data_IF_744560641815
#
_entry.id   IF_744560641815
#
_cell.length_a   1.000
_cell.length_b   1.000
_cell.length_c   1.000
_cell.angle_alpha   90.00
_cell.angle_beta   90.00
_cell.angle_gamma   90.00
#
_symmetry.space_group_name_H-M   'P 1'
#
loop_
_entity.id
_entity.type
_entity.pdbx_description
1 polymer ?
#
# COMPACT_ATOMS: atom_id res chain seq x y z
N UNK A 1 -57.86 -18.82 -37.97
CA UNK A 1 -57.80 -16.71 -37.93
C UNK A 1 -57.58 -17.18 -36.50
N UNK A 2 -56.64 -16.82 -35.89
CA UNK A 2 -55.62 -16.26 -34.84
C UNK A 2 -54.95 -14.98 -34.95
N UNK A 3 -55.59 -13.73 -34.20
CA UNK A 3 -55.58 -12.90 -34.13
C UNK A 3 -54.24 -12.47 -33.29
N UNK A 4 -53.19 -12.19 -33.83
CA UNK A 4 -51.97 -11.79 -32.99
C UNK A 4 -52.34 -11.05 -31.63
N UNK A 5 -51.73 -11.35 -30.40
CA UNK A 5 -52.32 -10.59 -29.62
C UNK A 5 -50.79 -9.74 -29.37
N UNK A 6 -50.97 -8.70 -30.28
CA UNK A 6 -50.26 -7.37 -29.54
C UNK A 6 -49.25 -7.25 -28.10
N UNK A 7 -48.55 -8.14 -27.81
CA UNK A 7 -47.91 -7.62 -26.49
C UNK A 7 -47.46 -5.92 -26.60
N UNK A 8 -48.48 -5.59 -26.49
CA UNK A 8 -47.84 -3.86 -26.02
C UNK A 8 -47.43 -3.69 -25.10
N UNK A 9 -45.62 -3.52 -24.92
CA UNK A 9 -44.52 -3.52 -23.91
C UNK A 9 -45.76 -1.96 -23.28
N UNK A 10 -46.63 -1.87 -22.35
CA UNK A 10 -47.05 -0.83 -21.43
C UNK A 10 -45.25 -0.91 -20.95
N UNK A 11 -45.01 0.87 -21.28
CA UNK A 11 -43.91 1.17 -20.49
C UNK A 11 -44.12 1.57 -19.52
N UNK A 12 -43.40 1.43 -18.42
CA UNK A 12 -43.49 1.23 -17.04
C UNK A 12 -44.08 3.22 -16.87
N UNK A 13 -45.27 3.35 -16.60
CA UNK A 13 -46.06 4.67 -16.29
C UNK A 13 -45.60 5.63 -14.85
N UNK A 14 -44.64 4.60 -14.14
CA UNK A 14 -44.05 5.19 -13.26
C UNK A 14 -42.29 5.99 -13.96
N UNK A 15 -41.72 6.14 -14.76
CA UNK A 15 -40.65 6.80 -16.06
C UNK A 15 -39.63 6.45 -15.18
N UNK A 16 -39.41 4.65 -14.33
CA UNK A 16 -37.84 4.21 -14.15
C UNK A 16 -37.56 3.65 -15.59
N UNK A 17 -36.66 4.18 -15.80
CA UNK A 17 -35.66 3.43 -16.52
C UNK A 17 -35.57 1.24 -16.17
N UNK A 18 -35.89 0.70 -16.79
CA UNK A 18 -35.82 -0.73 -16.44
C UNK A 18 -35.33 -1.70 -17.73
N UNK A 19 -34.90 -2.49 -17.71
CA UNK A 19 -35.07 -3.39 -18.76
C UNK A 19 -35.46 -5.27 -18.19
N UNK A 20 -36.64 -5.46 -18.46
CA UNK A 20 -36.76 -6.66 -17.94
C UNK A 20 -35.86 -8.05 -18.46
N UNK A 21 -35.49 -8.69 -17.56
CA UNK A 21 -35.28 -10.28 -17.71
C UNK A 21 -36.03 -11.16 -16.98
N UNK A 22 -35.38 -12.52 -17.35
CA UNK A 22 -35.45 -13.71 -16.39
C UNK A 22 -34.77 -14.57 -16.12
N UNK A 23 -34.44 -14.97 -14.60
CA UNK A 23 -33.18 -15.73 -14.68
C UNK A 23 -34.12 -17.16 -13.72
N UNK A 24 -33.23 -17.97 -14.25
CA UNK A 24 -33.72 -19.61 -13.38
C UNK A 24 -32.51 -19.38 -12.14
N UNK A 25 -33.30 -19.69 -10.88
CA UNK A 25 -32.31 -20.13 -10.01
C UNK A 25 -32.52 -21.31 -9.21
N UNK A 26 -31.40 -22.10 -8.96
CA UNK A 26 -31.56 -23.40 -8.23
C UNK A 26 -31.71 -23.31 -6.77
N UNK A 27 -32.58 -23.84 -5.74
CA UNK A 27 -33.17 -23.49 -4.62
C UNK A 27 -31.50 -23.88 -3.98
N UNK A 28 -31.10 -23.21 -2.57
CA UNK A 28 -30.26 -24.08 -1.48
C UNK A 28 -31.02 -25.58 -0.92
N UNK A 29 -30.14 -25.62 0.09
CA UNK A 29 -30.76 -27.02 1.06
C UNK A 29 -31.80 -26.76 2.15
N UNK A 30 -32.03 -25.11 2.19
CA UNK A 30 -33.05 -24.43 2.66
C UNK A 30 -34.46 -24.19 2.35
N UNK A 31 -34.35 -24.67 0.81
CA UNK A 31 -35.23 -23.82 -0.28
C UNK A 31 -35.79 -22.18 -0.54
N UNK A 32 -34.20 -22.03 -0.28
CA UNK A 32 -34.35 -20.66 -0.32
C UNK A 32 -33.79 -19.92 -1.37
N UNK A 33 -33.79 -19.15 -2.15
CA UNK A 33 -32.85 -18.58 -3.72
C UNK A 33 -32.03 -17.00 -3.00
N UNK A 34 -32.49 -16.75 -1.59
CA UNK A 34 -31.48 -15.88 -1.00
C UNK A 34 -31.41 -14.23 -1.05
N UNK A 35 -33.03 -13.85 -1.51
CA UNK A 35 -33.11 -12.33 -1.41
C UNK A 35 -34.09 -11.97 -0.61
N UNK A 36 -34.41 -10.60 -0.20
CA UNK A 36 -35.23 -10.36 0.53
C UNK A 36 -35.80 -9.07 -0.25
N UNK A 37 -37.08 -8.74 -0.33
CA UNK A 37 -37.58 -8.27 -0.94
C UNK A 37 -38.93 -7.07 0.23
N UNK A 38 -38.90 -5.94 -1.20
CA UNK A 38 -39.68 -4.69 -0.13
C UNK A 38 -41.01 -4.28 -0.89
N UNK A 39 -41.41 -3.60 -0.83
CA UNK A 39 -43.04 -2.66 -1.56
C UNK A 39 -43.93 -3.95 -1.49
N UNK A 40 -45.02 -3.48 -2.71
CA UNK A 40 -46.37 -4.40 -2.94
C UNK A 40 -47.09 -3.87 -2.54
N UNK A 41 -48.42 -4.18 -2.69
CA UNK A 41 -49.81 -3.95 -2.83
C UNK A 41 -49.96 -3.43 -1.56
N UNK A 42 -51.41 -2.59 -1.64
CA UNK A 42 -51.69 -1.15 -0.22
C UNK A 42 -50.66 -0.48 -0.28
N UNK A 43 -48.82 -0.33 -0.54
CA UNK A 43 -48.26 1.19 -0.04
C UNK A 43 -47.53 1.28 -1.37
N UNK A 44 -47.00 0.45 -2.20
CA UNK A 44 -46.27 0.33 -3.20
C UNK A 44 -47.02 -0.37 -4.52
N UNK A 45 -46.73 0.06 -5.88
CA UNK A 45 -46.96 -0.90 -6.82
C UNK A 45 -46.13 -1.58 -7.38
N UNK A 46 -44.43 -1.64 -7.06
CA UNK A 46 -44.00 -2.53 -7.48
C UNK A 46 -43.53 -3.28 -6.75
N UNK A 47 -43.06 -4.44 -6.61
CA UNK A 47 -42.31 -5.41 -5.69
C UNK A 47 -40.69 -5.25 -6.28
N UNK A 48 -39.66 -5.28 -5.25
CA UNK A 48 -38.58 -4.70 -5.67
C UNK A 48 -37.63 -5.51 -4.23
N UNK A 49 -36.69 -6.22 -4.86
CA UNK A 49 -35.27 -6.89 -3.92
C UNK A 49 -34.86 -5.62 -3.65
N UNK A 50 -34.61 -6.04 -1.62
CA UNK A 50 -33.95 -4.99 -1.17
C UNK A 50 -32.44 -5.54 -0.93
N UNK A 51 -32.57 -6.78 -0.75
CA UNK A 51 -31.19 -6.90 -0.56
C UNK A 51 -30.83 -8.68 -1.36
N UNK A 52 -30.15 -8.97 -1.73
CA UNK A 52 -29.11 -10.39 -1.60
C UNK A 52 -28.34 -10.78 -1.21
N UNK A 53 -28.47 -11.89 -0.26
CA UNK A 53 -27.39 -12.19 0.55
C UNK A 53 -26.22 -13.36 -0.08
N UNK A 54 -24.81 -13.12 0.96
CA UNK A 54 -23.85 -13.40 0.37
C UNK A 54 -23.97 -15.18 0.52
N UNK A 55 -23.13 -15.74 -0.92
CA UNK A 55 -23.36 -17.46 -0.78
C UNK A 55 -24.48 -18.08 -0.80
N UNK A 56 -25.64 -17.25 -1.28
CA UNK A 56 -26.70 -17.58 -1.99
C UNK A 56 -27.23 -17.69 -3.29
N UNK A 57 -28.13 -19.05 -3.96
CA UNK A 57 -28.43 -19.12 -5.54
C UNK A 57 -28.03 -17.57 -6.08
N UNK A 58 -29.18 -16.37 -5.57
CA UNK A 58 -29.21 -15.64 -6.37
C UNK A 58 -27.99 -14.37 -6.24
N UNK A 59 -27.07 -14.59 -5.25
CA UNK A 59 -25.45 -14.03 -5.31
C UNK A 59 -24.45 -14.83 -6.29
N UNK A 60 -24.78 -15.99 -6.17
CA UNK A 60 -23.82 -16.82 -7.05
C UNK A 60 -24.06 -16.37 -8.54
N UNK A 61 -24.66 -16.53 -8.73
CA UNK A 61 -25.81 -16.46 -10.20
C UNK A 61 -25.15 -15.01 -10.77
N UNK A 62 -25.92 -13.76 -10.14
CA UNK A 62 -25.04 -12.23 -9.83
C UNK A 62 -26.06 -11.66 -10.86
N UNK A 63 -27.59 -12.08 -11.58
CA UNK A 63 -28.32 -11.64 -12.37
C UNK A 63 -29.42 -10.76 -11.69
N UNK A 64 -29.55 -10.92 -10.53
CA UNK A 64 -30.62 -9.82 -9.72
C UNK A 64 -29.95 -8.99 -8.90
N UNK A 65 -29.87 -8.09 -8.49
CA UNK A 65 -29.60 -7.21 -7.64
C UNK A 65 -30.70 -6.30 -6.64
N UNK A 66 -30.18 -6.00 -5.79
CA UNK A 66 -31.06 -4.91 -5.22
C UNK A 66 -31.27 -3.53 -5.91
N UNK A 67 -32.57 -3.67 -5.34
CA UNK A 67 -33.51 -2.10 -6.75
C UNK A 67 -34.40 -2.92 -7.39
N UNK A 68 -34.05 -4.22 -8.26
CA UNK A 68 -34.72 -4.98 -9.24
C UNK A 68 -36.20 -5.19 -9.09
N UNK A 69 -37.18 -4.81 -9.44
CA UNK A 69 -38.26 -4.85 -9.81
C UNK A 69 -38.23 -6.71 -9.97
N UNK A 70 -39.52 -7.30 -9.10
CA UNK A 70 -39.95 -8.41 -9.51
C UNK A 70 -41.42 -8.79 -10.12
N UNK A 71 -41.33 -8.85 -11.57
CA UNK A 71 -42.75 -8.80 -11.98
C UNK A 71 -43.32 -10.24 -12.06
N UNK A 72 -42.71 -11.13 -12.25
CA UNK A 72 -43.09 -12.89 -12.16
C UNK A 72 -42.51 -13.52 -11.47
N UNK A 73 -43.21 -14.97 -10.80
CA UNK A 73 -42.73 -15.73 -10.26
C UNK A 73 -43.50 -17.48 -10.98
N UNK A 74 -42.41 -17.85 -11.79
CA UNK A 74 -42.67 -19.03 -12.34
C UNK A 74 -44.10 -18.86 -13.44
N UNK A 75 -44.26 -18.32 -14.22
CA UNK A 75 -44.94 -17.05 -15.28
C UNK A 75 -46.09 -16.89 -14.61
N UNK A 76 -45.71 -17.00 -13.50
CA UNK A 76 -47.16 -15.95 -12.69
C UNK A 76 -47.27 -14.34 -11.99
N UNK A 77 -48.07 -13.58 -12.71
CA UNK A 77 -47.68 -12.15 -12.24
C UNK A 77 -47.52 -12.27 -10.82
N UNK A 78 -47.14 -10.93 -10.28
CA UNK A 78 -47.21 -10.38 -9.08
C UNK A 78 -47.54 -9.38 -8.70
N UNK A 79 -47.95 -8.48 -10.04
CA UNK A 79 -48.77 -7.11 -9.81
C UNK A 79 -49.95 -7.07 -8.69
N UNK A 80 -50.05 -6.19 -7.94
CA UNK A 80 -51.49 -6.65 -6.84
C UNK A 80 -50.95 -7.15 -5.86
N UNK A 81 -49.62 -8.20 -5.86
CA UNK A 81 -49.52 -8.88 -4.42
C UNK A 81 -48.47 -8.36 -3.14
N UNK A 82 -48.92 -8.42 -2.54
CA UNK A 82 -47.91 -8.36 -1.03
C UNK A 82 -46.78 -9.31 -0.97
N UNK A 83 -45.53 -8.54 -0.54
CA UNK A 83 -44.18 -9.32 -0.40
C UNK A 83 -44.50 -10.62 0.34
N UNK A 84 -45.32 -10.71 1.14
CA UNK A 84 -45.85 -12.11 2.20
C UNK A 84 -46.09 -13.04 0.87
N UNK A 85 -46.85 -12.79 0.28
CA UNK A 85 -48.09 -13.53 -0.69
C UNK A 85 -46.54 -13.98 -1.76
N UNK A 86 -45.66 -13.12 -2.69
CA UNK A 86 -44.47 -13.66 -3.03
C UNK A 86 -43.68 -14.20 -2.89
N UNK A 87 -43.10 -13.95 -1.46
CA UNK A 87 -42.40 -14.43 -0.59
C UNK A 87 -42.93 -16.21 -0.73
N UNK A 88 -44.15 -16.54 -0.07
CA UNK A 88 -44.63 -18.15 -0.55
C UNK A 88 -45.00 -18.32 -1.71
N UNK A 89 -44.69 -17.97 -2.98
CA UNK A 89 -44.87 -18.26 -4.27
C UNK A 89 -43.89 -18.62 -4.68
N UNK A 90 -42.60 -18.03 -4.24
CA UNK A 90 -41.41 -18.19 -4.45
C UNK A 90 -40.61 -19.61 -3.03
N UNK A 91 -41.15 -20.01 -2.08
CA UNK A 91 -40.88 -20.99 -1.26
C UNK A 91 -42.12 -21.99 -1.75
N UNK A 92 -43.08 -22.21 -2.49
CA UNK A 92 -44.18 -22.86 -2.68
C UNK A 92 -43.44 -23.61 -3.88
N UNK A 93 -42.34 -23.07 -4.63
CA UNK A 93 -41.69 -24.07 -5.88
C UNK A 93 -40.80 -25.00 -5.52
N UNK A 94 -40.68 -25.86 -5.79
CA UNK A 94 -39.54 -27.00 -5.76
C UNK A 94 -38.72 -27.18 -6.67
N UNK A 95 -37.35 -26.74 -6.06
CA UNK A 95 -36.09 -26.95 -6.89
C UNK A 95 -35.80 -26.07 -7.67
N UNK A 96 -36.32 -25.52 -9.02
CA UNK A 96 -35.40 -24.47 -9.64
C UNK A 96 -36.75 -23.13 -9.74
N UNK A 97 -36.62 -22.20 -9.05
CA UNK A 97 -37.31 -21.08 -9.36
C UNK A 97 -37.12 -20.35 -10.55
N UNK A 98 -38.10 -19.47 -11.26
CA UNK A 98 -38.17 -18.80 -12.31
C UNK A 98 -38.63 -17.55 -12.36
N UNK A 99 -37.62 -16.53 -12.34
CA UNK A 99 -37.82 -15.00 -11.42
C UNK A 99 -37.69 -14.15 -13.11
N UNK A 100 -39.34 -13.48 -13.05
CA UNK A 100 -39.68 -12.54 -13.85
C UNK A 100 -38.59 -11.48 -13.27
N UNK A 101 -37.88 -10.29 -13.80
CA UNK A 101 -38.02 -9.01 -12.89
C UNK A 101 -37.60 -8.04 -14.46
N UNK A 102 -37.68 -6.53 -13.81
CA UNK A 102 -37.26 -5.71 -14.26
C UNK A 102 -36.02 -5.03 -13.66
N UNK A 103 -34.66 -4.90 -14.30
CA UNK A 103 -33.29 -5.21 -13.76
C UNK A 103 -33.58 -2.93 -14.20
N UNK A 104 -33.07 -2.42 -12.82
CA UNK A 104 -32.98 -1.13 -12.46
C UNK A 104 -32.02 -0.37 -13.36
N UNK A 105 -32.00 0.33 -14.49
CA UNK A 105 -31.20 1.11 -15.08
C UNK A 105 -30.67 2.40 -13.92
N UNK A 106 -29.50 2.25 -13.29
CA UNK A 106 -28.99 3.06 -12.13
C UNK A 106 -27.50 3.80 -12.83
N UNK A 107 -27.50 5.13 -13.11
CA UNK A 107 -25.91 5.41 -13.24
C UNK A 107 -25.61 5.55 -12.11
N UNK A 108 -25.00 4.67 -11.40
CA UNK A 108 -23.90 5.20 -9.74
C UNK A 108 -23.95 6.27 -9.63
N UNK A 109 -23.13 7.39 -10.43
CA UNK A 109 -23.00 8.48 -9.85
C UNK A 109 -24.19 9.29 -9.53
N UNK A 110 -25.32 8.93 -9.88
CA UNK A 110 -26.91 9.20 -9.10
C UNK A 110 -27.22 9.45 -7.97
N UNK A 111 -26.19 7.85 -7.61
CA UNK A 111 -26.70 7.84 -5.85
C UNK A 111 -25.50 8.60 -5.05
N UNK A 112 -24.43 8.83 -5.64
CA UNK A 112 -23.47 10.10 -5.06
C UNK A 112 -24.11 11.38 -4.44
N UNK A 113 -24.89 11.23 -3.15
CA UNK A 113 -25.01 12.84 -3.33
C UNK A 113 -23.78 13.65 -2.81
N UNK A 114 -23.80 14.98 -2.68
CA UNK A 114 -22.51 15.38 -2.63
C UNK A 114 -22.33 15.40 -1.22
N UNK A 115 -23.22 15.03 0.03
CA UNK A 115 -22.60 14.89 0.95
C UNK A 115 -21.71 13.48 1.44
N UNK A 116 -21.96 12.50 0.73
CA UNK A 116 -20.40 11.49 0.22
C UNK A 116 -19.05 12.14 -0.15
N UNK A 117 -19.08 12.84 -1.02
CA UNK A 117 -17.94 13.60 -1.77
C UNK A 117 -17.60 13.96 -0.44
N UNK A 118 -18.65 15.24 0.13
CA UNK A 118 -17.84 15.92 1.49
C UNK A 118 -17.23 15.07 2.64
N UNK A 119 -17.67 13.85 2.63
CA UNK A 119 -17.27 12.97 3.99
C UNK A 119 -15.30 12.57 3.33
N UNK A 120 -15.77 12.20 2.34
CA UNK A 120 -14.36 12.18 1.52
C UNK A 120 -13.00 12.86 1.88
N UNK A 121 -13.60 14.03 1.65
CA UNK A 121 -13.00 15.34 1.69
C UNK A 121 -12.08 15.16 3.09
N UNK A 122 -13.31 15.31 4.18
CA UNK A 122 -13.29 15.57 5.62
C UNK A 122 -12.86 14.45 6.22
N UNK A 123 -12.18 13.02 5.69
CA UNK A 123 -11.80 12.04 6.61
C UNK A 123 -10.48 12.45 6.18
N UNK A 124 -10.09 12.94 4.62
CA UNK A 124 -8.91 13.27 4.15
C UNK A 124 -8.17 14.28 5.13
N UNK A 125 -9.03 15.50 5.53
CA UNK A 125 -8.32 16.16 6.00
C UNK A 125 -8.14 15.81 7.55
N UNK A 126 -8.74 14.95 8.43
CA UNK A 126 -8.97 14.46 9.25
C UNK A 126 -7.52 13.33 9.71
N UNK A 127 -7.40 12.94 8.67
CA UNK A 127 -5.85 11.69 8.72
C UNK A 127 -4.43 12.50 8.31
N UNK A 128 -4.80 13.83 7.73
CA UNK A 128 -3.70 14.35 7.68
C UNK A 128 -3.51 15.59 9.06
N UNK A 129 -4.45 15.49 9.38
CA UNK A 129 -4.37 16.38 10.92
C UNK A 129 -3.42 15.79 11.55
N UNK A 130 -2.77 16.19 13.24
CA UNK A 130 -2.13 15.33 13.96
C UNK A 130 -3.16 14.96 14.94
N UNK A 131 -2.96 14.07 15.56
CA UNK A 131 -3.93 13.67 16.42
C UNK A 131 -4.41 14.24 17.80
N UNK A 132 -3.41 15.10 18.14
CA UNK A 132 -3.68 16.38 19.37
C UNK A 132 -4.82 17.14 18.66
N UNK A 133 -4.85 17.78 17.81
CA UNK A 133 -6.18 18.62 17.26
C UNK A 133 -6.94 18.13 16.29
N UNK A 134 -6.80 16.29 16.26
CA UNK A 134 -7.96 15.99 15.68
C UNK A 134 -8.81 15.34 17.09
N UNK A 135 -7.95 15.69 18.16
CA UNK A 135 -8.86 15.09 19.20
C UNK A 135 -9.60 16.26 20.31
N UNK A 136 -9.29 17.10 19.81
CA UNK A 136 -9.65 18.60 20.33
C UNK A 136 -10.42 19.31 19.52
N UNK A 137 -10.87 18.80 18.35
CA UNK A 137 -11.57 18.74 17.67
C UNK A 137 -13.08 17.86 17.81
N UNK A 138 -12.63 17.07 18.81
CA UNK A 138 -13.79 16.15 18.79
C UNK A 138 -14.16 14.81 17.30
N UNK A 139 -12.91 14.90 16.46
CA UNK A 139 -12.69 13.91 15.51
C UNK A 139 -11.83 13.20 15.78
N UNK A 140 -12.08 12.42 17.00
CA UNK A 140 -11.38 11.49 17.66
C UNK A 140 -10.96 10.10 16.83
N UNK A 141 -9.86 9.88 16.21
CA UNK A 141 -9.75 8.85 15.13
C UNK A 141 -10.24 7.03 15.50
N UNK A 142 -9.95 6.87 17.36
CA UNK A 142 -10.56 6.34 17.59
C UNK A 142 -12.29 5.64 17.16
N UNK A 143 -12.96 6.56 17.37
CA UNK A 143 -14.42 6.39 17.25
C UNK A 143 -14.88 5.59 15.27
N UNK A 144 -14.10 6.08 14.66
CA UNK A 144 -13.62 6.04 13.11
C UNK A 144 -12.89 4.23 12.90
N UNK A 145 -12.05 4.26 13.74
CA UNK A 145 -10.93 3.30 13.25
C UNK A 145 -10.57 2.08 14.36
N UNK A 146 -11.51 1.65 14.96
CA UNK A 146 -11.41 0.50 15.76
C UNK A 146 -11.16 -1.11 15.00
N UNK A 147 -10.23 -0.63 14.01
CA UNK A 147 -9.64 -1.63 12.89
C UNK A 147 -8.05 -1.86 13.29
N UNK A 148 -7.80 -2.99 13.37
CA UNK A 148 -6.62 -3.67 13.43
C UNK A 148 -5.77 -2.94 12.27
N UNK A 149 -6.01 -2.42 11.11
CA UNK A 149 -5.20 -2.15 9.95
C UNK A 149 -5.34 -1.11 10.16
N UNK A 150 -6.01 -0.01 11.15
CA UNK A 150 -5.23 1.51 11.35
C UNK A 150 -4.29 1.35 11.99
N UNK A 151 -3.83 0.11 12.93
CA UNK A 151 -2.95 0.29 13.95
C UNK A 151 -1.91 -0.34 13.01
N UNK A 152 -1.71 -1.46 12.14
CA UNK A 152 -0.58 -1.60 11.08
C UNK A 152 -0.43 -0.33 10.02
N UNK A 153 -1.20 0.48 9.71
CA UNK A 153 -0.53 1.62 8.89
C UNK A 153 0.24 2.41 9.90
N UNK A 154 0.21 2.58 10.96
CA UNK A 154 1.06 3.59 11.94
C UNK A 154 2.48 2.62 12.04
N UNK A 155 2.05 0.96 12.24
CA UNK A 155 3.06 0.27 12.56
C UNK A 155 4.26 0.19 11.45
N UNK A 156 3.35 -0.07 9.86
CA UNK A 156 4.33 0.44 8.94
C UNK A 156 4.84 1.79 8.60
N UNK A 157 4.43 2.97 9.27
CA UNK A 157 4.96 3.75 9.01
C UNK A 157 6.20 4.01 10.05
N UNK A 158 6.30 3.02 11.37
CA UNK A 158 7.50 3.55 11.89
C UNK A 158 7.83 2.45 11.56
N UNK A 159 8.01 0.94 10.81
CA UNK A 159 8.79 0.38 10.13
C UNK A 159 9.80 1.21 9.05
N UNK A 160 8.89 1.83 8.28
CA UNK A 160 9.41 2.42 7.26
C UNK A 160 10.95 3.59 7.68
N UNK A 161 10.19 4.18 8.86
CA UNK A 161 11.85 5.17 9.82
C UNK A 161 13.14 4.05 10.06
N UNK A 162 12.43 3.22 10.74
CA UNK A 162 13.60 2.22 11.02
C UNK A 162 14.27 1.47 9.77
N UNK A 163 13.43 1.31 8.45
CA UNK A 163 14.44 0.69 7.30
C UNK A 163 15.03 1.64 6.34
N UNK A 164 14.66 2.78 6.72
CA UNK A 164 15.36 4.29 5.92
C UNK A 164 16.78 4.24 6.67
N UNK A 165 16.54 4.23 7.97
CA UNK A 165 17.78 4.27 8.97
C UNK A 165 18.90 3.33 8.63
N UNK A 166 18.19 1.81 8.44
CA UNK A 166 19.18 0.70 8.26
C UNK A 166 19.63 1.16 6.67
N UNK A 167 19.13 1.70 5.72
CA UNK A 167 19.93 1.80 4.48
C UNK A 167 20.63 2.67 4.16
N UNK A 168 20.54 3.95 5.21
CA UNK A 168 21.55 4.80 5.35
C UNK A 168 22.97 4.30 6.02
N UNK A 169 23.01 3.88 7.15
CA UNK A 169 23.81 3.13 7.54
C UNK A 169 24.54 2.14 6.83
N UNK A 170 23.76 1.21 6.21
CA UNK A 170 24.28 0.06 5.15
C UNK A 170 25.09 0.72 3.86
N UNK A 171 24.51 1.85 3.49
CA UNK A 171 25.34 2.90 2.13
C UNK A 171 26.55 3.42 2.67
N UNK A 172 26.80 3.71 4.02
CA UNK A 172 28.17 4.27 5.22
C UNK A 172 28.98 3.02 5.54
N UNK A 173 28.08 1.88 5.21
CA UNK A 173 29.13 0.75 5.70
C UNK A 173 29.99 0.59 4.37
N UNK A 174 29.55 0.31 3.20
CA UNK A 174 29.75 0.16 2.00
C UNK A 174 30.16 0.73 1.57
N UNK A 175 30.55 2.21 1.46
CA UNK A 175 31.52 3.42 1.58
C UNK A 175 33.04 3.18 2.34
N UNK A 176 32.49 2.91 3.18
CA UNK A 176 33.62 2.60 4.22
C UNK A 176 34.67 1.59 4.09
N UNK A 177 33.44 0.38 3.71
CA UNK A 177 34.65 -0.75 3.33
C UNK A 177 35.51 -0.75 2.05
N UNK A 178 34.66 0.26 0.69
CA UNK A 178 35.14 0.41 -0.23
C UNK A 178 36.79 1.13 -0.12
N UNK A 179 36.13 2.37 0.69
CA UNK A 179 38.21 3.33 0.93
C UNK A 179 38.73 2.29 1.59
N UNK A 180 38.71 1.73 2.53
CA UNK A 180 39.89 0.68 3.56
C UNK A 180 40.53 -0.54 2.16
N UNK A 181 39.38 -0.77 1.18
CA UNK A 181 40.00 -1.37 0.43
C UNK A 181 40.77 -0.92 -0.61
N UNK A 182 40.84 0.57 -0.95
CA UNK A 182 41.97 1.19 -2.00
C UNK A 182 42.94 1.31 -0.96
N UNK A 183 42.54 1.51 0.31
CA UNK A 183 43.62 2.10 1.20
C UNK A 183 44.24 0.84 1.37
N UNK A 184 44.50 -0.61 1.68
CA UNK A 184 44.90 -1.96 1.15
C UNK A 184 45.59 -1.97 0.09
N UNK A 185 45.07 -1.81 -1.16
CA UNK A 185 45.72 -1.46 -2.14
C UNK A 185 47.05 -0.97 -2.56
N UNK A 186 46.69 0.68 -2.23
CA UNK A 186 47.85 1.60 -2.25
C UNK A 186 48.80 1.07 -0.93
N UNK A 187 48.76 0.72 0.08
CA UNK A 187 49.58 0.49 0.97
C UNK A 187 50.32 -1.16 0.60
N UNK A 188 49.68 -1.94 -0.16
CA UNK A 188 50.20 -2.97 -0.81
C UNK A 188 51.21 -2.74 -2.09
N UNK A 189 50.83 -1.57 -2.79
CA UNK A 189 51.57 -1.15 -3.96
C UNK A 189 52.81 -0.43 -3.43
N UNK A 190 52.96 0.29 -2.54
CA UNK A 190 54.30 0.79 -1.46
C UNK A 190 54.95 -0.24 -1.43
N UNK A 191 54.31 -1.37 -0.53
CA UNK A 191 55.53 -2.41 0.14
C UNK A 191 56.35 -3.17 -1.03
N UNK A 192 55.28 -3.29 -2.38
CA UNK A 192 56.17 -4.65 -3.60
C UNK A 192 56.84 -3.28 -3.84
N UNK A 193 57.08 -1.83 -4.05
CA UNK A 193 58.16 -1.39 -4.18
C UNK A 193 59.50 -1.46 -3.32
N UNK A 194 59.14 -1.22 -1.83
CA UNK A 194 60.27 -1.40 -0.84
C UNK A 194 60.59 -2.31 -1.29
N UNK A 195 60.01 -3.93 -1.39
CA UNK A 195 60.33 -5.20 -1.74
C UNK A 195 61.41 -5.10 -2.67
N UNK A 196 61.12 -4.65 -3.65
CA UNK A 196 62.07 -5.14 -4.96
C UNK A 196 63.54 -3.86 -4.83
N UNK A 197 63.29 -3.40 -3.73
CA UNK A 197 64.45 -2.16 -3.88
C UNK A 197 64.99 -2.38 -2.60
N UNK A 198 64.74 -3.53 -1.48
CA UNK A 198 65.24 -4.12 -0.51
C UNK A 198 66.57 -4.72 -0.52
N UNK A 199 67.90 -4.50 -0.35
CA UNK A 199 69.01 -5.38 -0.53
C UNK A 199 69.17 -7.09 0.01
N UNK A 200 68.50 -6.84 1.09
CA UNK A 200 68.26 -7.93 1.91
C UNK A 200 67.39 -9.22 1.71
N UNK A 201 67.45 -10.32 1.26
CA UNK A 201 66.79 -10.90 0.42
C UNK A 201 65.66 -11.53 1.16
N UNK A 202 66.17 -11.90 2.48
CA UNK A 202 64.87 -12.12 3.86
C UNK A 202 63.99 -11.17 3.80
N UNK A 203 64.49 -9.63 4.12
CA UNK A 203 63.57 -8.63 3.92
C UNK A 203 63.01 -7.88 2.84
N UNK A 204 63.29 -8.45 1.92
CA UNK A 204 62.76 -8.56 0.18
C UNK A 204 61.62 -9.22 0.42
N UNK A 205 61.79 -10.46 0.91
CA UNK A 205 60.59 -11.61 0.89
C UNK A 205 59.48 -11.51 1.53
N UNK A 206 59.59 -11.01 2.78
CA UNK A 206 58.66 -10.52 3.87
C UNK A 206 57.88 -9.29 3.09
N UNK A 207 58.74 -8.08 2.81
CA UNK A 207 57.92 -6.90 2.01
C UNK A 207 56.38 -7.54 0.73
N UNK A 208 57.33 -8.16 -0.26
CA UNK A 208 56.80 -8.90 -0.87
C UNK A 208 55.64 -9.55 -0.51
N UNK A 209 56.15 -10.42 0.38
CA UNK A 209 54.43 -11.38 1.21
C UNK A 209 53.25 -10.17 1.99
N UNK A 210 54.01 -9.28 2.45
CA UNK A 210 52.88 -8.44 3.01
C UNK A 210 52.29 -7.51 2.08
N UNK A 211 52.70 -7.15 0.72
CA UNK A 211 52.23 -6.32 -0.37
C UNK A 211 51.36 -7.17 -0.74
N UNK A 212 51.79 -8.56 -0.99
CA UNK A 212 50.33 -9.45 -1.69
C UNK A 212 49.29 -9.65 -0.61
N UNK A 213 49.70 -9.73 0.85
CA UNK A 213 48.32 -10.03 2.03
C UNK A 213 47.83 -8.76 1.90
N UNK A 214 48.27 -7.55 1.78
CA UNK A 214 47.53 -6.21 1.45
C UNK A 214 46.69 -6.21 0.37
N UNK A 215 47.32 -7.08 -0.83
CA UNK A 215 46.09 -6.94 -2.48
C UNK A 215 45.48 -8.12 -2.21
N UNK A 216 45.22 -9.08 -1.43
CA UNK A 216 44.50 -9.95 -0.93
C UNK A 216 43.48 -9.28 -0.36
N UNK A 217 43.45 -9.34 0.40
CA UNK A 217 42.93 -8.08 1.67
C UNK A 217 41.69 -7.25 0.91
N UNK A 218 42.22 -6.68 -0.34
CA UNK A 218 41.77 -5.65 -1.22
C UNK A 218 40.77 -6.43 -2.05
N UNK A 219 40.76 -7.50 -3.10
CA UNK A 219 40.48 -8.07 -3.39
C UNK A 219 39.16 -9.20 -2.74
N UNK A 220 39.26 -9.25 -1.07
CA UNK A 220 38.11 -9.89 -0.55
C UNK A 220 37.34 -8.63 0.29
N UNK A 221 37.56 -7.39 0.23
CA UNK A 221 37.11 -6.64 0.24
C UNK A 221 35.94 -6.26 -0.92
N UNK A 222 36.51 -6.06 -1.93
CA UNK A 222 35.52 -5.91 -3.29
C UNK A 222 34.66 -7.48 -3.55
N UNK A 223 34.72 -8.22 -3.23
CA UNK A 223 34.31 -9.26 -3.26
C UNK A 223 32.94 -9.43 -2.04
N UNK A 224 33.07 -9.13 -0.68
CA UNK A 224 32.01 -8.39 0.70
C UNK A 224 31.23 -7.78 -0.31
N UNK A 225 31.95 -5.99 -0.84
CA UNK A 225 30.94 -5.31 -1.38
C UNK A 225 29.89 -6.12 -2.58
N UNK A 226 30.79 -6.48 -3.30
CA UNK A 226 29.61 -7.33 -4.63
C UNK A 226 28.57 -8.47 -3.35
N UNK A 227 28.63 -9.28 -2.31
CA UNK A 227 27.58 -9.69 -1.60
C UNK A 227 26.82 -9.44 -0.92
N UNK A 228 26.79 -7.71 -0.49
CA UNK A 228 26.02 -6.74 -0.07
C UNK A 228 25.37 -6.04 -0.75
N UNK A 229 25.51 -5.81 -1.54
CA UNK A 229 25.11 -4.62 -2.74
C UNK A 229 23.59 -5.24 -2.37
N UNK A 230 22.71 -6.06 -3.24
CA UNK A 230 22.42 -7.27 -3.15
C UNK A 230 20.88 -6.30 -1.89
N UNK A 231 21.51 -6.78 -0.89
CA UNK A 231 20.84 -6.06 0.80
C UNK A 231 20.47 -4.74 0.29
N UNK A 232 21.04 -3.73 -0.12
CA UNK A 232 20.92 -2.80 -0.16
C UNK A 232 19.61 -2.42 -1.49
N UNK A 233 19.88 -3.46 -3.01
CA UNK A 233 18.72 -2.88 -3.61
C UNK A 233 17.17 -3.62 -3.25
N UNK A 234 17.59 -5.05 -2.33
CA UNK A 234 16.05 -5.11 -2.06
C UNK A 234 15.11 -4.69 -0.35
N UNK A 235 16.24 -3.81 0.09
CA UNK A 235 15.86 -2.46 1.26
C UNK A 235 15.29 -1.73 0.26
N UNK A 236 15.84 -0.59 -0.65
CA UNK A 236 14.91 -0.20 -1.47
C UNK A 236 14.05 -0.14 -1.91
N UNK A 237 13.80 -1.57 -2.70
CA UNK A 237 12.40 -2.00 -3.34
C UNK A 237 11.21 -2.38 -1.87
N UNK A 238 11.80 -2.47 -0.92
CA UNK A 238 11.04 -2.51 0.27
C UNK A 238 10.20 -1.42 0.69
N UNK A 239 11.33 -0.71 1.17
CA UNK A 239 10.77 0.97 1.35
C UNK A 239 10.16 1.86 0.33
N UNK A 240 10.97 1.90 -0.67
CA UNK A 240 10.22 2.83 -1.46
C UNK A 240 8.85 2.06 -2.58
N UNK A 241 8.75 0.90 -2.61
CA UNK A 241 7.67 0.36 -3.25
C UNK A 241 6.56 -0.72 -2.61
N UNK A 242 6.91 -1.40 -1.80
CA UNK A 242 5.99 -2.57 -0.73
C UNK A 242 5.51 -2.03 0.00
N UNK A 243 6.31 -1.36 0.78
CA UNK A 243 5.75 -0.59 1.89
C UNK A 243 4.91 0.84 1.42
N UNK A 244 4.71 1.56 0.42
CA UNK A 244 4.07 2.49 -0.02
C UNK A 244 2.60 2.31 -0.39
N UNK A 245 3.32 0.91 -1.34
CA UNK A 245 1.83 0.35 -2.23
C UNK A 245 0.94 -0.27 -1.09
N UNK A 246 1.26 -1.02 0.23
CA UNK A 246 0.74 -1.31 1.20
C UNK A 246 0.04 -0.26 1.44
N UNK A 247 0.40 0.52 2.19
CA UNK A 247 -0.10 2.07 2.82
C UNK A 247 -1.38 2.70 1.69
N UNK A 248 -1.09 2.73 0.63
CA UNK A 248 -2.05 3.33 -0.50
C UNK A 248 -3.33 2.29 -0.44
N UNK A 249 -3.14 1.28 -0.52
CA UNK A 249 -4.48 -0.05 -0.59
C UNK A 249 -5.07 0.28 0.57
N UNK A 250 -4.17 0.24 2.15
CA UNK A 250 -5.21 0.29 3.02
C UNK A 250 -5.96 1.52 3.22
N UNK A 251 -4.97 2.70 2.60
CA UNK A 251 -6.07 4.05 2.29
C UNK A 251 -7.14 3.83 1.76
N UNK A 252 -7.25 2.93 0.25
CA UNK A 252 -8.04 3.40 -0.29
C UNK A 252 -9.56 1.85 0.53
N UNK A 253 -8.85 1.05 1.50
CA UNK A 253 -10.05 0.53 2.06
C UNK A 253 -10.41 0.91 3.14
N UNK A 254 -10.06 1.93 3.49
CA UNK A 254 -10.08 2.62 4.40
C UNK A 254 -11.54 3.63 3.72
N UNK A 255 -11.27 4.07 2.66
CA UNK A 255 -12.19 4.99 1.87
C UNK A 255 -13.46 4.27 1.60
N UNK A 256 -13.38 3.31 1.40
CA UNK A 256 -14.46 2.58 1.01
C UNK A 256 -15.08 1.99 1.99
N UNK A 257 -14.43 1.61 3.22
CA UNK A 257 -15.42 1.09 3.85
C UNK A 257 -16.26 2.70 4.97
N UNK A 258 -15.39 3.80 4.51
CA UNK A 258 -16.35 4.80 5.04
C UNK A 258 -17.44 4.96 4.10
N UNK A 259 -17.38 4.94 2.77
CA UNK A 259 -18.58 5.34 2.33
C UNK A 259 -19.71 3.41 2.52
N UNK A 260 -18.94 2.72 2.76
CA UNK A 260 -20.73 1.64 3.21
C UNK A 260 -20.81 2.01 4.71
N UNK A 261 -19.92 1.90 5.55
CA UNK A 261 -20.20 1.87 6.76
C UNK A 261 -20.34 3.13 8.06
N UNK A 262 -20.53 4.34 7.66
CA UNK A 262 -20.08 5.76 8.49
C UNK A 262 -21.18 5.50 9.61
N UNK A 263 -20.58 5.87 10.86
CA UNK A 263 -21.20 5.33 12.39
C UNK A 263 -22.12 5.89 12.93
N UNK A 264 -22.82 5.82 13.98
CA UNK A 264 -23.83 6.31 14.58
C UNK A 264 -23.50 7.16 15.99
N UNK A 265 -22.61 8.19 15.63
CA UNK A 265 -22.31 8.73 16.80
C UNK A 265 -22.76 10.70 16.87
N UNK A 266 -23.51 10.79 15.51
CA UNK A 266 -23.69 11.80 15.24
C UNK A 266 -24.36 13.26 15.50
N UNK A 267 -24.83 12.55 17.92
CA UNK A 267 -25.48 13.69 18.18
C UNK A 267 -24.53 14.50 18.85
N UNK A 268 -23.36 13.68 19.04
CA UNK A 268 -22.54 15.08 20.26
C UNK A 268 -21.76 15.86 19.07
N UNK A 269 -21.42 16.18 17.85
CA UNK A 269 -20.74 16.60 17.07
C UNK A 269 -21.18 17.68 16.85
N UNK A 270 -23.08 17.74 16.29
CA UNK A 270 -23.58 19.08 15.72
C UNK A 270 -23.79 19.95 17.10
N UNK A 271 -24.36 19.17 17.98
CA UNK A 271 -24.04 20.22 19.42
C UNK A 271 -22.56 20.72 20.09
N UNK A 272 -21.40 19.96 19.74
CA UNK A 272 -20.37 21.08 20.02
C UNK A 272 -19.63 21.76 18.43
N UNK A 273 -19.94 21.47 17.39
CA UNK A 273 -19.81 22.71 16.41
C UNK A 273 -20.96 23.80 16.49
N UNK A 274 -21.88 23.72 16.84
CA UNK A 274 -22.67 24.80 17.38
C UNK A 274 -22.40 25.99 17.87
N UNK A 275 -21.48 25.21 19.26
CA UNK A 275 -21.35 25.85 20.31
C UNK A 275 -19.83 26.46 20.74
N UNK A 276 -18.70 25.82 19.80
CA UNK A 276 -17.50 26.06 19.84
C UNK A 276 -17.41 26.92 18.30
N UNK A 277 -17.99 26.68 17.28
CA UNK A 277 -17.01 28.04 15.76
C UNK A 277 -18.62 28.56 15.48
N UNK A 278 -18.94 29.52 16.25
CA UNK A 278 -20.55 29.84 15.58
C UNK A 278 -20.44 31.02 14.64
N UNK A 279 -18.93 31.20 14.09
CA UNK A 279 -18.38 32.15 13.28
C UNK A 279 -18.96 31.30 11.87
N UNK A 280 -18.71 30.44 12.01
CA UNK A 280 -18.42 29.16 10.50
C UNK A 280 -20.09 28.68 10.65
N UNK A 281 -21.11 28.50 11.82
CA UNK A 281 -22.42 28.21 11.54
C UNK A 281 -23.07 29.78 10.99
N UNK A 282 -22.73 30.88 10.94
CA UNK A 282 -23.22 32.26 10.84
C UNK A 282 -22.93 32.38 9.18
N UNK A 283 -21.33 31.42 8.63
CA UNK A 283 -21.15 31.89 7.18
C UNK A 283 -22.12 30.92 6.59
N UNK A 284 -22.74 29.81 6.98
CA UNK A 284 -23.56 28.49 6.36
C UNK A 284 -25.00 29.50 6.48
N UNK A 285 -25.50 29.88 7.31
CA UNK A 285 -26.68 30.90 7.60
C UNK A 285 -27.28 31.78 6.79
N UNK A 286 -26.11 32.31 5.89
CA UNK A 286 -25.88 33.28 5.12
C UNK A 286 -26.28 32.78 3.41
N UNK A 287 -26.38 31.34 3.46
CA UNK A 287 -26.50 30.98 2.27
C UNK A 287 -27.95 30.85 1.75
N UNK A 288 -28.30 31.36 0.74
CA UNK A 288 -29.39 31.35 0.05
C UNK A 288 -31.31 30.25 0.35
N UNK A 289 -31.76 30.64 0.50
CA UNK A 289 -33.02 30.02 1.59
C UNK A 289 -33.41 28.68 0.85
N UNK A 290 -33.11 28.22 -0.27
CA UNK A 290 -33.53 27.20 -1.12
C UNK A 290 -31.99 26.03 -0.88
N UNK A 291 -30.88 26.47 -0.62
CA UNK A 291 -29.87 25.99 0.15
C UNK A 291 -30.08 25.54 1.99
N UNK A 292 -30.91 26.55 2.30
CA UNK A 292 -31.35 26.16 3.83
C UNK A 292 -32.64 25.13 4.14
N UNK A 293 -33.31 24.90 2.91
CA UNK A 293 -34.50 23.77 3.32
C UNK A 293 -33.77 22.62 3.36
N UNK A 294 -32.83 22.62 2.37
CA UNK A 294 -32.08 21.27 2.38
C UNK A 294 -31.10 21.17 3.50
N UNK A 295 -30.78 21.93 4.49
CA UNK A 295 -29.63 21.84 5.49
C UNK A 295 -30.10 22.37 7.00
N UNK A 296 -31.03 21.45 7.37
CA UNK A 296 -31.61 21.73 8.56
C UNK A 296 -30.71 20.96 9.92
N UNK A 297 -30.28 20.10 8.85
CA UNK A 297 -29.72 18.69 9.55
C UNK A 297 -28.13 18.61 8.80
N UNK A 298 -27.34 18.62 9.22
CA UNK A 298 -25.83 17.91 8.37
C UNK A 298 -25.99 16.65 8.65
N UNK A 299 -26.92 16.05 8.41
CA UNK A 299 -26.66 14.64 8.68
C UNK A 299 -25.44 13.37 7.54
N UNK A 300 -24.57 13.30 8.00
CA UNK A 300 -23.65 12.73 7.34
C UNK A 300 -24.15 10.65 7.28
N UNK A 301 -24.50 10.86 5.96
CA UNK A 301 -25.02 9.68 5.65
C UNK A 301 -24.17 8.64 5.15
N UNK A 302 -24.40 7.68 5.23
CA UNK A 302 -23.51 6.42 4.41
C UNK A 302 -24.75 5.57 3.50
N UNK A 303 -24.44 4.83 2.45
CA UNK A 303 -25.65 3.89 2.19
C UNK A 303 -26.49 3.15 3.41
N UNK A 304 -25.99 2.79 4.37
CA UNK A 304 -26.79 1.90 5.05
C UNK A 304 -27.63 3.11 6.41
N UNK A 305 -27.20 3.89 6.24
CA UNK A 305 -27.74 5.16 7.19
C UNK A 305 -29.28 5.70 6.63
N UNK A 306 -28.89 6.23 4.86
CA UNK A 306 -29.84 6.43 4.60
C UNK A 306 -30.98 5.67 4.00
N UNK A 307 -30.45 4.15 3.89
CA UNK A 307 -31.63 3.22 3.70
C UNK A 307 -32.66 3.27 5.28
N UNK A 308 -31.92 3.07 6.17
CA UNK A 308 -32.69 3.22 7.93
C UNK A 308 -33.22 4.44 7.76
N UNK A 309 -32.76 5.87 7.37
CA UNK A 309 -34.02 6.76 7.29
C UNK A 309 -34.79 7.03 6.86
N UNK A 310 -34.88 6.63 5.39
CA UNK A 310 -35.89 6.17 4.65
C UNK A 310 -36.97 5.05 5.13
N UNK A 311 -36.60 4.26 5.62
CA UNK A 311 -36.98 2.95 6.51
C UNK A 311 -38.03 3.68 7.18
N UNK A 312 -37.39 4.58 8.43
CA UNK A 312 -37.92 5.30 9.37
C UNK A 312 -38.99 6.04 9.24
N UNK A 313 -38.82 6.56 8.31
CA UNK A 313 -39.72 7.73 7.26
C UNK A 313 -40.99 7.34 6.72
N UNK A 314 -40.84 5.46 6.27
CA UNK A 314 -41.86 4.64 5.28
C UNK A 314 -42.75 3.86 6.48
N UNK A 315 -42.06 4.00 7.84
CA UNK A 315 -42.59 3.72 9.29
C UNK A 315 -43.01 4.55 9.56
N UNK A 316 -43.16 5.82 9.69
CA UNK A 316 -43.81 6.94 10.27
C UNK A 316 -44.91 7.48 9.58
N UNK A 317 -44.82 7.73 8.06
CA UNK A 317 -45.60 8.01 7.20
C UNK A 317 -46.83 6.44 7.02
N UNK A 318 -46.63 5.64 7.13
CA UNK A 318 -48.11 4.14 7.26
C UNK A 318 -48.61 4.62 8.79
N UNK A 319 -47.75 4.92 10.18
CA UNK A 319 -48.09 5.29 11.25
C UNK A 319 -48.68 6.14 11.31
N UNK A 320 -49.08 7.49 10.81
CA UNK A 320 -50.17 8.48 10.55
C UNK A 320 -50.70 8.42 9.39
N UNK A 321 -50.70 7.25 8.20
CA UNK A 321 -51.76 7.19 7.49
C UNK A 321 -51.82 7.86 6.58
N UNK A 322 -51.11 8.42 6.13
CA UNK A 322 -50.32 10.00 5.32
C UNK A 322 -49.40 8.70 3.85
N UNK A 323 -50.03 9.02 2.96
CA UNK A 323 -48.83 8.31 1.82
C UNK A 323 -47.53 8.93 1.26
N UNK A 324 -46.70 8.30 1.52
CA UNK A 324 -45.03 8.80 0.85
C UNK A 324 -45.24 8.56 -0.52
N UNK A 325 -45.49 9.96 -1.12
CA UNK A 325 -45.24 10.38 -2.60
C UNK A 325 -44.20 9.21 -3.32
N UNK A 326 -43.07 9.17 -2.73
CA UNK A 326 -41.83 8.27 -3.23
C UNK A 326 -42.26 7.08 -3.40
N UNK A 327 -43.16 6.17 -2.40
CA UNK A 327 -43.75 4.78 -2.20
C UNK A 327 -44.89 4.73 -3.04
N UNK A 328 -45.61 5.42 -3.26
CA UNK A 328 -46.58 5.31 -4.50
C UNK A 328 -46.39 5.25 -5.74
N UNK A 329 -44.77 5.91 -6.39
CA UNK A 329 -44.81 6.30 -7.77
C UNK A 329 -43.22 5.53 -7.86
N UNK A 330 -43.44 4.35 -6.97
CA UNK A 330 -42.87 3.13 -7.44
C UNK A 330 -41.26 3.24 -6.73
N UNK A 331 -40.86 4.04 -5.64
CA UNK A 331 -40.10 4.19 -4.80
C UNK A 331 -38.44 3.87 -5.55
N UNK A 332 -38.27 4.55 -6.75
CA UNK A 332 -36.89 4.94 -7.21
C UNK A 332 -35.90 5.50 -6.56
N UNK A 333 -35.89 5.98 -5.51
CA UNK A 333 -34.50 6.68 -4.74
C UNK A 333 -34.70 5.58 -4.09
N UNK A 334 -35.21 5.23 -3.47
CA UNK A 334 -34.54 4.05 -2.52
C UNK A 334 -34.09 2.61 -3.47
N UNK A 335 -34.55 2.56 -4.18
CA UNK A 335 -34.56 1.41 -5.27
C UNK A 335 -33.07 1.93 -5.62
N UNK A 336 -33.11 2.63 -6.07
CA UNK A 336 -31.17 3.42 -6.10
C UNK A 336 -30.32 3.68 -5.15
N UNK A 337 -30.92 4.11 -4.07
CA UNK A 337 -29.75 3.88 -2.74
C UNK A 337 -29.67 2.28 -2.48
N UNK A 338 -30.54 1.37 -2.24
CA UNK A 338 -30.30 -0.07 -2.09
C UNK A 338 -29.31 -0.67 -3.10
N UNK A 339 -28.96 -0.08 -4.31
CA UNK A 339 -28.80 -0.72 -5.28
C UNK A 339 -27.18 -0.33 -5.00
N UNK A 340 -26.93 1.43 -4.99
CA UNK A 340 -25.62 1.48 -4.27
C UNK A 340 -24.85 1.19 -2.98
N UNK A 341 -25.69 0.74 -1.85
CA UNK A 341 -25.58 0.03 -0.72
C UNK A 341 -24.94 -1.27 -1.17
N UNK A 342 -25.65 -1.84 -2.45
CA UNK A 342 -24.97 -3.18 -2.37
C UNK A 342 -23.71 -3.29 -3.10
N UNK A 343 -23.13 -2.27 -4.48
CA UNK A 343 -21.98 -2.27 -5.02
C UNK A 343 -21.21 -1.99 -4.26
N UNK A 344 -21.61 -0.74 -2.90
CA UNK A 344 -20.37 -0.39 -2.01
C UNK A 344 -19.78 -1.65 -0.80
N UNK A 345 -21.17 -2.66 -0.81
CA UNK A 345 -20.62 -3.41 -0.03
C UNK A 345 -19.56 -4.73 -0.60
N UNK A 346 -20.19 -4.71 -2.05
CA UNK A 346 -19.14 -5.31 -2.99
C UNK A 346 -17.72 -5.36 -3.07
N UNK A 347 -17.78 -3.75 -3.45
CA UNK A 347 -16.55 -2.86 -3.38
C UNK A 347 -15.43 -3.26 -2.03
N UNK A 348 -16.42 -2.91 -0.70
CA UNK A 348 -15.85 -3.13 0.75
C UNK A 348 -15.26 -4.58 1.02
N UNK A 349 -16.15 -5.45 0.58
CA UNK A 349 -15.89 -7.23 0.41
C UNK A 349 -14.31 -7.48 -0.26
N UNK A 350 -14.32 -6.90 -1.34
CA UNK A 350 -13.18 -7.15 -2.34
C UNK A 350 -11.78 -6.40 -1.65
N UNK A 351 -11.98 -5.27 -1.67
CA UNK A 351 -10.42 -4.18 -0.66
C UNK A 351 -10.74 -4.76 0.58
N UNK A 352 -11.16 -5.23 0.94
CA UNK A 352 -10.52 -6.20 2.49
C UNK A 352 -9.76 -7.43 2.13
N UNK A 353 -10.08 -7.88 1.47
CA UNK A 353 -9.65 -8.98 0.69
C UNK A 353 -8.20 -8.67 -0.07
N UNK A 354 -8.08 -7.86 -1.14
CA UNK A 354 -6.89 -7.22 -1.54
C UNK A 354 -6.04 -6.95 -0.08
N UNK A 355 -5.95 -6.18 0.87
CA UNK A 355 -5.08 -5.24 1.92
C UNK A 355 -5.14 -6.36 2.25
N UNK A 356 -5.86 -7.77 3.25
CA UNK A 356 -5.36 -8.86 4.04
C UNK A 356 -4.08 -9.63 2.84
N UNK A 357 -4.50 -10.03 1.75
CA UNK A 357 -3.08 -10.30 0.66
C UNK A 357 -2.39 -9.57 0.04
N UNK A 358 -2.24 -7.97 0.40
CA UNK A 358 -0.99 -7.50 0.42
C UNK A 358 -0.08 -6.97 1.34
N UNK A 359 -1.05 -6.74 2.78
CA UNK A 359 -0.12 -7.31 4.03
C UNK A 359 0.89 -8.53 4.45
N UNK A 360 0.10 -10.10 3.67
CA UNK A 360 0.96 -11.08 3.85
C UNK A 360 1.73 -11.18 2.97
N UNK A 361 1.67 -10.57 1.63
CA UNK A 361 2.38 -10.72 0.89
C UNK A 361 3.94 -9.74 1.32
N UNK A 362 3.74 -8.72 1.76
CA UNK A 362 4.86 -7.63 1.79
C UNK A 362 5.08 -8.73 3.42
N UNK A 363 4.61 -9.09 4.37
CA UNK A 363 5.33 -9.82 5.21
C UNK A 363 6.42 -10.80 5.10
N UNK A 364 5.45 -11.67 4.16
CA UNK A 364 6.17 -12.69 3.47
C UNK A 364 7.88 -11.74 2.72
N UNK A 365 7.71 -10.65 2.06
CA UNK A 365 8.86 -10.36 1.49
C UNK A 365 9.60 -9.93 2.58
N UNK A 366 9.22 -9.14 3.26
CA UNK A 366 10.16 -8.70 5.05
C UNK A 366 10.83 -9.83 5.10
N UNK A 367 10.33 -10.73 5.01
CA UNK A 367 10.88 -12.61 5.80
C UNK A 367 12.37 -12.80 4.80
N UNK A 368 11.59 -12.98 3.31
CA UNK A 368 12.53 -13.51 2.36
C UNK A 368 13.22 -12.55 1.67
N UNK A 369 13.32 -10.70 1.59
CA UNK A 369 14.24 -10.29 0.89
C UNK A 369 14.82 -10.04 2.17
N UNK A 370 14.17 -9.49 3.47
CA UNK A 370 15.12 -8.45 4.39
C UNK A 370 15.93 -9.48 5.60
N UNK A 371 15.30 -10.46 5.99
CA UNK A 371 16.04 -11.49 6.64
C UNK A 371 16.85 -12.53 6.30
N UNK A 372 17.11 -12.75 4.95
CA UNK A 372 17.94 -13.43 4.36
C UNK A 372 18.68 -12.90 3.90
N UNK A 373 19.33 -11.23 3.69
CA UNK A 373 19.95 -10.96 2.93
C UNK A 373 20.68 -10.11 4.42
N UNK A 374 20.31 -10.31 5.71
CA UNK A 374 21.06 -9.88 6.97
C UNK A 374 21.84 -10.77 7.09
N UNK A 375 21.18 -12.43 6.98
CA UNK A 375 21.74 -13.43 6.97
C UNK A 375 23.47 -13.92 5.76
N UNK A 376 22.59 -13.40 4.96
CA UNK A 376 24.38 -13.21 3.72
C UNK A 376 25.08 -12.54 4.02
N UNK A 377 24.64 -10.97 4.64
CA UNK A 377 25.39 -10.10 5.13
C UNK A 377 26.58 -10.69 6.20
N UNK A 378 25.96 -11.10 7.13
CA UNK A 378 26.42 -11.98 8.29
C UNK A 378 27.85 -12.81 8.09
N UNK A 379 27.30 -14.07 6.72
CA UNK A 379 27.93 -14.78 6.69
C UNK A 379 29.14 -14.34 5.64
N UNK A 380 28.93 -13.31 4.77
CA UNK A 380 29.65 -12.96 3.92
C UNK A 380 31.20 -11.61 4.63
N UNK A 381 30.52 -11.17 5.83
CA UNK A 381 31.41 -10.60 6.82
C UNK A 381 32.90 -11.21 7.58
N UNK A 382 31.68 -12.82 7.89
CA UNK A 382 32.80 -13.50 8.43
C UNK A 382 33.23 -14.24 7.77
N UNK A 383 33.39 -14.57 6.52
CA UNK A 383 34.32 -15.28 5.54
C UNK A 383 35.34 -14.07 5.14
N UNK A 384 34.63 -12.53 4.97
CA UNK A 384 35.66 -11.83 4.75
C UNK A 384 36.87 -11.46 5.73
N UNK A 385 36.59 -11.77 7.21
CA UNK A 385 37.05 -11.55 8.82
C UNK A 385 38.10 -13.12 8.14
N UNK A 386 37.81 -14.15 8.25
CA UNK A 386 38.79 -15.55 7.73
C UNK A 386 39.26 -15.32 7.10
N UNK A 387 39.14 -14.69 5.59
CA UNK A 387 40.28 -14.92 4.85
C UNK A 387 41.05 -14.39 5.04
N UNK A 388 40.71 -12.76 5.48
CA UNK A 388 41.75 -11.46 6.08
C UNK A 388 42.98 -12.31 6.74
N UNK A 389 42.25 -12.97 7.62
CA UNK A 389 43.29 -13.75 8.95
C UNK A 389 44.05 -14.36 8.02
N UNK A 390 44.01 -15.72 7.33
CA UNK A 390 44.48 -16.32 6.62
C UNK A 390 45.89 -15.53 6.35
N UNK A 391 45.30 -14.69 5.50
CA UNK A 391 46.66 -14.43 4.30
C UNK A 391 47.32 -13.35 5.83
N UNK A 392 47.20 -12.52 6.74
CA UNK A 392 48.02 -11.97 7.10
C UNK A 392 48.73 -12.83 8.30
N UNK A 393 48.36 -14.16 8.44
CA UNK A 393 48.88 -15.05 9.13
C UNK A 393 50.11 -15.59 8.71
N UNK A 394 49.62 -15.86 6.75
CA UNK A 394 50.95 -16.10 6.05
C UNK A 394 52.30 -15.03 6.11
N UNK A 395 51.61 -13.81 6.19
CA UNK A 395 52.67 -12.77 6.08
C UNK A 395 53.35 -12.88 7.38
N UNK A 396 52.78 -13.08 8.44
CA UNK A 396 53.66 -12.56 9.77
C UNK A 396 54.54 -13.92 9.83
N UNK A 397 55.70 -13.09 9.23
CA UNK A 397 57.69 -13.61 9.04
C UNK A 397 58.30 -13.30 10.00
N UNK A 398 57.86 -11.94 10.39
CA UNK A 398 58.74 -11.25 11.82
C UNK A 398 58.80 -11.53 12.63
N UNK A 399 59.77 -11.57 13.84
CA UNK A 399 61.04 -10.68 13.69
C UNK A 399 62.17 -11.84 12.57
N UNK A 400 62.79 -10.98 11.48
CA UNK A 400 63.54 -11.14 10.54
C UNK A 400 64.63 -11.36 11.47
N UNK A 401 65.82 -12.24 10.82
CA UNK A 401 67.03 -12.29 11.00
C UNK A 401 67.68 -11.60 10.39
N UNK A 402 68.31 -10.49 10.09
CA UNK A 402 69.16 -9.52 9.29
C UNK A 402 70.38 -9.71 9.77
N UNK A 403 70.98 -10.61 8.76
CA UNK A 403 72.86 -10.50 8.73
C UNK A 403 73.35 -9.61 8.65
N UNK A 404 74.24 -9.02 9.49
CA UNK A 404 74.64 -7.34 9.76
C UNK A 404 75.77 -7.53 9.03
N UNK A 405 76.61 -8.57 8.68
CA UNK A 405 77.73 -9.13 8.54
C UNK A 405 77.99 -8.73 7.23
N UNK A 406 77.15 -9.17 5.97
CA UNK A 406 77.03 -8.87 4.88
C UNK A 406 77.18 -7.06 4.72
N UNK A 407 76.23 -6.34 5.25
CA UNK A 407 75.75 -4.84 5.21
C UNK A 407 77.75 -4.07 5.13
N UNK A 408 78.05 -4.46 6.16
CA UNK A 408 79.57 -4.34 6.64
C UNK A 408 80.42 -4.00 5.97
N UNK A 409 80.22 -4.81 4.80
CA UNK A 409 81.60 -5.37 3.75
C UNK A 409 81.46 -4.69 2.44
N UNK A 410 79.86 -4.04 2.62
CA UNK A 410 80.05 -3.15 1.30
C UNK A 410 80.21 -1.34 1.73
N UNK A 411 80.03 -1.29 2.73
CA UNK A 411 80.21 0.02 3.45
C UNK A 411 82.21 0.55 2.97
N UNK A 412 82.27 -0.58 3.60
CA UNK A 412 84.05 -1.08 3.27
C UNK A 412 84.87 -0.67 2.06
N UNK A 413 83.64 -0.80 0.99
CA UNK A 413 84.39 -1.06 -0.14
C UNK A 413 84.32 0.19 -0.58
N UNK A 414 83.39 1.07 -0.46
CA UNK A 414 82.99 2.17 -0.95
C UNK A 414 83.80 3.65 0.15
N UNK A 415 84.51 3.31 0.24
CA UNK A 415 85.31 4.73 1.09
C UNK A 415 86.54 5.26 0.77
N UNK A 416 87.03 4.33 -0.65
CA UNK A 416 88.37 4.51 -1.23
C UNK A 416 88.05 4.63 -2.83
N UNK A 417 87.78 6.21 -2.55
CA UNK A 417 88.11 6.78 -3.88
C UNK A 417 87.40 8.29 -4.05
N UNK A 418 87.81 9.67 -3.49
CA UNK A 418 87.66 10.60 -3.02
C UNK A 418 89.33 11.26 -4.26
N UNK A 419 88.34 11.32 -5.53
CA UNK A 419 89.13 12.56 -6.55
C UNK A 419 88.11 13.54 -6.38
N UNK A 420 89.00 14.48 -5.64
CA UNK A 420 88.25 16.10 -5.65
C UNK A 420 88.36 16.41 -7.91
N UNK A 421 87.56 17.31 -8.33
CA UNK A 421 87.32 18.10 -9.27
C UNK A 421 85.90 19.09 -9.37
N UNK A 422 86.44 20.08 -9.26
CA UNK A 422 85.42 21.28 -9.31
C UNK A 422 84.22 21.83 -10.31
N UNK A 423 83.39 22.32 -9.58
CA UNK A 423 82.43 23.14 -10.48
C UNK A 423 81.41 23.07 -11.74
N UNK A 424 80.35 23.07 -11.84
CA UNK A 424 79.93 24.15 -12.18
C UNK A 424 78.09 24.15 -12.10
N UNK A 425 77.98 25.49 -12.04
CA UNK A 425 76.61 25.50 -12.06
C UNK A 425 75.60 25.61 -13.66
N UNK A 426 74.35 25.35 -13.52
CA UNK A 426 73.18 25.03 -14.46
C UNK A 426 72.12 24.68 -13.87
N UNK A 427 71.01 26.19 -13.81
CA UNK A 427 69.92 25.76 -13.45
C UNK A 427 68.60 25.03 -14.62
N UNK A 428 67.97 24.58 -14.51
CA UNK A 428 66.74 24.17 -15.31
C UNK A 428 65.45 23.41 -14.54
N UNK A 429 64.21 24.19 -14.71
CA UNK A 429 63.15 23.87 -13.38
C UNK A 429 62.46 22.57 -14.75
N UNK A 430 61.92 22.18 -13.62
CA UNK A 430 60.94 20.62 -14.24
C UNK A 430 59.67 20.78 -13.73
N UNK A 431 59.03 20.95 -13.58
CA UNK A 431 57.47 20.77 -13.67
C UNK A 431 57.33 19.09 -13.12
N UNK A 432 56.62 18.55 -12.66
CA UNK A 432 56.44 16.98 -12.97
C UNK A 432 54.80 17.50 -12.14
N UNK A 433 53.96 17.06 -12.99
CA UNK A 433 52.54 16.72 -13.45
C UNK A 433 52.30 15.34 -12.15
N UNK A 434 52.05 15.31 -11.25
CA UNK A 434 51.43 15.12 -10.67
C UNK A 434 49.98 14.89 -9.96
N UNK A 435 49.12 14.17 -10.84
CA UNK A 435 47.95 14.45 -10.84
C UNK A 435 46.43 13.71 -11.39
N UNK A 436 46.91 12.59 -11.56
CA UNK A 436 45.82 11.87 -12.57
C UNK A 436 45.08 10.73 -11.99
N UNK A 437 45.70 10.43 -10.87
CA UNK A 437 45.04 8.77 -9.95
C UNK A 437 44.49 9.09 -9.00
N UNK A 438 43.90 9.82 -7.95
CA UNK A 438 42.24 10.21 -7.44
C UNK A 438 41.37 10.39 -7.83
N UNK A 439 41.38 10.98 -8.87
CA UNK A 439 40.06 11.44 -9.91
C UNK A 439 39.13 10.17 -10.15
N UNK A 440 40.07 8.93 -10.54
CA UNK A 440 39.34 7.81 -11.70
C UNK A 440 38.79 7.04 -10.30
N UNK A 441 39.38 7.15 -8.79
CA UNK A 441 39.04 6.23 -7.74
C UNK A 441 37.84 6.64 -6.98
N UNK A 442 37.73 8.04 -6.80
CA UNK A 442 36.44 8.59 -6.52
C UNK A 442 35.21 8.26 -7.29
N UNK A 443 34.95 8.40 -8.78
CA UNK A 443 33.85 7.83 -9.62
C UNK A 443 33.74 6.56 -9.52
N UNK A 444 34.75 5.48 -9.22
CA UNK A 444 34.00 4.04 -9.15
C UNK A 444 33.44 3.27 -8.06
N UNK A 445 33.80 4.47 -7.26
CA UNK A 445 33.29 3.85 -6.11
C UNK A 445 31.73 5.00 -5.54
N UNK A 446 31.39 5.90 -6.79
CA UNK A 446 30.42 6.22 -7.11
C UNK A 446 29.52 5.66 -7.86
N UNK A 447 30.19 4.74 -9.03
CA UNK A 447 29.59 3.89 -9.45
C UNK A 447 29.14 2.41 -9.15
N UNK A 448 29.40 2.44 -7.72
CA UNK A 448 29.50 1.09 -7.14
C UNK A 448 28.05 1.12 -6.18
N UNK A 449 27.96 2.66 -5.89
CA UNK A 449 26.99 2.50 -4.70
C UNK A 449 25.82 3.72 -5.51
N UNK A 450 25.96 4.31 -6.57
CA UNK A 450 24.84 5.27 -6.82
C UNK A 450 24.01 4.88 -7.85
N UNK A 451 24.33 3.42 -8.87
CA UNK A 451 23.96 3.40 -9.64
C UNK A 451 22.65 2.64 -9.82
N UNK A 452 21.66 3.08 -8.85
CA UNK A 452 20.46 2.97 -8.24
C UNK A 452 19.35 3.71 -7.75
#
# INVERSE_FOLDING_TARGET
MFTDMDYELEEDKLGIPTVPGTVTLKKDANNLIGISIGGGAQYCPCLYIVQVFDNTPAALDGTLAAGDEITGVNGKPVKGKTKVEVAKMIQAVQGEAIIHYNKLQADPKQGKSLDIVLKKVKHRLVENMSSGTADALGLSRAILCNDGLVKRLEELEKTAELYKGLMEHTKRLLRAFFELSQTHRAFGDVFSVIGVREPQAAASEAFVKFADAHRNIEKYGIQLLKTIKPMLHDLNTYLHKAIPDTKLTIRKYLDVKFEYLVSAQHCVLTEYMTQHFPVICRCVQQLPCWYRVNNSTFVFQSYCLKVKEMDDEEYSSIAMGEPLYRVSTGNYEYRLVLRCRQEARARFAKMRKDVLEKIELLDQKHVQDIVFQLQRFVSGMSHYYDECYAVLKEADVFPIEVDLSRTMINYSSQSLSYTEDEEEEGGGGGEEEGGSAGRQAENGAEKLIDDE
#
